data_IF_060347614470
#
_entry.id   IF_060347614470
#
_cell.length_a   1.000
_cell.length_b   1.000
_cell.length_c   1.000
_cell.angle_alpha   90.00
_cell.angle_beta   90.00
_cell.angle_gamma   90.00
#
_symmetry.space_group_name_H-M   'P 1'
#
loop_
_entity.id
_entity.type
_entity.pdbx_description
1 polymer ?
#
# COMPACT_ATOMS: atom_id res chain seq x y z
N UNK A 1 1.93 -2.18 -20.01
CA UNK A 1 0.54 -2.12 -20.22
C UNK A 1 0.62 -0.16 -19.91
N UNK A 2 -0.12 -0.06 -20.56
CA UNK A 2 -0.49 1.40 -20.43
C UNK A 2 -0.92 1.95 -19.56
N UNK A 3 -1.53 3.27 -19.39
CA UNK A 3 -1.51 3.84 -18.12
C UNK A 3 -3.37 3.36 -18.00
N UNK A 4 -4.01 3.67 -16.84
CA UNK A 4 -5.56 2.90 -16.75
C UNK A 4 -6.67 3.64 -17.53
N UNK A 5 -6.74 2.94 -18.82
CA UNK A 5 -7.45 2.85 -19.76
C UNK A 5 -8.67 2.61 -19.37
N UNK A 6 -9.78 3.28 -19.13
CA UNK A 6 -11.42 2.31 -19.01
C UNK A 6 -11.54 1.27 -19.96
N UNK A 7 -11.69 0.22 -19.39
CA UNK A 7 -12.03 -0.64 -20.35
C UNK A 7 -13.70 -0.83 -20.89
N UNK A 8 -13.52 -0.69 -21.64
CA UNK A 8 -14.89 -0.75 -22.70
C UNK A 8 -15.55 -1.72 -22.60
N UNK A 9 -16.52 -1.85 -21.51
CA UNK A 9 -18.10 -2.29 -21.32
C UNK A 9 -19.21 -1.48 -21.17
N UNK A 10 -20.47 -0.75 -21.43
CA UNK A 10 -21.15 -0.23 -21.63
C UNK A 10 -21.37 1.09 -21.31
N UNK A 11 -22.15 1.52 -22.75
CA UNK A 11 -22.37 3.57 -22.79
C UNK A 11 -23.09 3.67 -21.72
N UNK A 12 -22.84 4.51 -20.73
CA UNK A 12 -23.68 5.53 -20.04
C UNK A 12 -23.39 5.32 -19.02
N UNK A 13 -22.31 5.42 -17.69
CA UNK A 13 -21.67 6.48 -17.02
C UNK A 13 -19.90 6.59 -17.63
N UNK A 14 -19.99 8.19 -17.24
CA UNK A 14 -18.42 8.40 -17.13
C UNK A 14 -18.17 8.11 -15.93
N UNK A 15 -17.21 6.82 -15.92
CA UNK A 15 -16.26 6.57 -14.82
C UNK A 15 -15.29 7.85 -14.61
N UNK A 16 -15.58 8.13 -13.79
CA UNK A 16 -14.38 9.12 -12.99
C UNK A 16 -13.14 8.42 -12.94
N UNK A 17 -11.93 9.27 -13.51
CA UNK A 17 -10.72 8.83 -13.21
C UNK A 17 -10.17 9.17 -12.09
N UNK A 18 -10.34 8.57 -11.23
CA UNK A 18 -9.66 9.16 -9.87
C UNK A 18 -8.47 9.26 -9.51
N UNK A 19 -7.34 8.75 -10.44
CA UNK A 19 -6.01 8.83 -10.56
C UNK A 19 -5.27 9.56 -11.38
N UNK A 20 -6.21 10.72 -12.04
CA UNK A 20 -5.68 12.19 -12.69
C UNK A 20 -6.51 12.97 -12.18
N UNK A 21 -5.81 14.10 -13.01
CA UNK A 21 -6.89 15.55 -12.93
C UNK A 21 -7.31 16.61 -12.15
N UNK A 22 -8.54 16.26 -12.05
CA UNK A 22 -8.70 17.20 -10.73
C UNK A 22 -9.42 16.29 -9.44
N UNK A 23 -10.01 15.13 -9.78
CA UNK A 23 -10.48 13.79 -8.38
C UNK A 23 -8.98 13.68 -7.91
N UNK A 24 -8.03 13.52 -8.69
CA UNK A 24 -6.81 13.23 -8.37
C UNK A 24 -5.94 14.97 -7.43
N UNK A 25 -6.22 15.68 -7.87
CA UNK A 25 -5.34 16.99 -7.28
C UNK A 25 -6.56 17.31 -5.27
N UNK A 26 -7.91 17.02 -5.94
CA UNK A 26 -8.75 16.79 -4.71
C UNK A 26 -8.50 16.39 -3.66
N UNK A 27 -8.01 14.95 -4.18
CA UNK A 27 -7.68 13.63 -2.96
C UNK A 27 -6.19 14.00 -2.34
N UNK A 28 -5.35 14.50 -3.23
CA UNK A 28 -4.15 15.18 -2.85
C UNK A 28 -4.51 16.12 -1.81
N UNK A 29 -5.23 17.61 -2.43
CA UNK A 29 -5.49 18.39 -1.18
C UNK A 29 -5.66 17.87 -0.06
N UNK A 30 -6.28 17.08 0.25
CA UNK A 30 -7.21 16.46 1.32
C UNK A 30 -6.29 16.00 1.93
N UNK A 31 -5.33 15.11 1.32
CA UNK A 31 -4.10 14.17 2.09
C UNK A 31 -3.13 14.95 2.91
N UNK A 32 -3.22 16.12 2.03
CA UNK A 32 -1.65 17.00 2.70
C UNK A 32 -1.99 18.04 2.92
N UNK A 33 -3.20 17.97 3.77
CA UNK A 33 -3.68 19.26 4.95
C UNK A 33 -3.65 18.16 6.35
N UNK A 34 -3.45 19.32 7.27
CA UNK A 34 -3.11 19.51 8.74
C UNK A 34 -4.63 19.06 9.55
N UNK A 35 -5.52 18.87 8.74
CA UNK A 35 -6.99 18.40 9.46
C UNK A 35 -6.76 17.17 9.67
N UNK A 36 -6.72 16.27 10.65
CA UNK A 36 -6.82 14.95 10.50
C UNK A 36 -8.38 14.32 9.77
N UNK A 37 -8.92 14.69 10.15
CA UNK A 37 -10.32 14.82 9.63
C UNK A 37 -10.44 14.24 8.35
N UNK A 38 -9.95 15.49 7.06
CA UNK A 38 -9.43 15.48 6.22
C UNK A 38 -9.06 14.66 5.58
N UNK A 39 -7.69 13.97 5.97
CA UNK A 39 -6.74 13.06 6.36
C UNK A 39 -7.62 11.69 6.02
N UNK A 40 -8.24 11.56 6.87
CA UNK A 40 -9.10 10.10 7.10
C UNK A 40 -10.31 10.34 6.18
N UNK A 41 -10.53 11.03 5.52
CA UNK A 41 -11.60 10.96 4.39
C UNK A 41 -11.26 10.74 3.29
N UNK A 42 -9.82 11.36 3.04
CA UNK A 42 -8.73 11.08 1.81
C UNK A 42 -8.39 9.73 1.74
N UNK A 43 -8.01 9.06 3.16
CA UNK A 43 -7.48 7.71 3.08
C UNK A 43 -8.57 6.66 2.60
N UNK A 44 -9.56 7.14 3.35
CA UNK A 44 -10.49 6.14 3.00
C UNK A 44 -11.14 6.12 1.36
N UNK A 45 -11.12 7.10 0.90
CA UNK A 45 -11.48 6.99 -0.70
C UNK A 45 -10.24 6.02 -1.53
N UNK A 46 -9.24 6.84 -0.67
CA UNK A 46 -7.71 5.71 -1.85
C UNK A 46 -8.22 4.28 -1.52
N UNK A 47 -8.60 3.92 -0.30
CA UNK A 47 -8.65 2.34 -0.28
C UNK A 47 -10.05 1.78 -1.10
N UNK A 48 -11.08 2.69 -1.02
CA UNK A 48 -12.51 2.29 -1.69
C UNK A 48 -12.16 2.14 -3.10
N UNK A 49 -11.24 3.49 -3.87
CA UNK A 49 -11.16 3.42 -5.06
C UNK A 49 -9.98 2.06 -5.64
N UNK A 50 -9.06 2.21 -4.22
CA UNK A 50 -7.99 0.80 -5.41
C UNK A 50 -8.66 -0.09 -5.19
N UNK A 51 -9.41 -0.43 -4.05
CA UNK A 51 -10.26 -2.12 -4.02
C UNK A 51 -10.70 -2.36 -5.67
N UNK A 52 -11.53 -1.06 -5.68
CA UNK A 52 -12.63 -1.93 -6.83
C UNK A 52 -11.55 -1.49 -8.42
N UNK A 53 -10.55 -1.28 -8.17
CA UNK A 53 -9.58 -0.85 -9.74
C UNK A 53 -8.40 -1.07 -9.20
N UNK A 54 -7.32 -2.46 -9.55
CA UNK A 54 -5.96 -2.04 -9.91
C UNK A 54 -5.54 -1.91 -10.75
N UNK A 55 -4.65 -0.30 -10.90
CA UNK A 55 -3.88 -0.21 -12.26
C UNK A 55 -2.84 0.23 -11.90
N UNK A 56 -1.87 0.61 -12.52
CA UNK A 56 -0.50 1.28 -12.93
C UNK A 56 -0.75 2.72 -12.58
N UNK A 57 0.06 2.96 -11.28
CA UNK A 57 -0.45 4.56 -11.20
C UNK A 57 0.60 5.11 -11.27
N UNK A 58 1.05 6.64 -11.10
CA UNK A 58 2.39 7.57 -11.01
C UNK A 58 2.50 8.15 -9.98
N UNK A 59 3.23 8.48 -9.86
CA UNK A 59 4.08 9.20 -8.74
C UNK A 59 2.87 9.93 -7.82
N UNK A 60 2.24 10.54 -8.78
CA UNK A 60 1.38 11.58 -8.11
C UNK A 60 0.08 11.10 -7.45
N UNK A 61 -0.28 9.95 -7.71
CA UNK A 61 -1.16 8.94 -7.16
C UNK A 61 -0.30 8.54 -5.46
N UNK A 62 0.70 7.70 -5.92
CA UNK A 62 1.71 7.18 -4.60
C UNK A 62 1.91 7.83 -3.62
N UNK A 63 2.60 9.44 -3.44
CA UNK A 63 2.95 10.75 -2.82
C UNK A 63 2.00 10.32 -1.66
N UNK A 64 0.84 11.25 -2.10
CA UNK A 64 -0.40 11.32 -1.36
C UNK A 64 -0.62 10.09 -0.04
N UNK A 65 -0.69 8.83 -0.84
CA UNK A 65 -0.92 7.81 -0.02
C UNK A 65 0.11 7.65 0.73
N UNK A 66 1.44 7.56 0.86
CA UNK A 66 2.39 7.51 1.12
C UNK A 66 2.66 8.46 2.26
N UNK A 67 2.21 9.68 1.76
CA UNK A 67 2.14 10.78 3.32
C UNK A 67 1.00 10.39 4.31
N UNK A 68 0.21 10.12 3.84
CA UNK A 68 -0.63 9.61 4.75
C UNK A 68 -0.69 8.34 5.61
N UNK A 69 0.68 7.56 5.00
CA UNK A 69 0.90 6.18 5.82
C UNK A 69 2.02 6.40 7.01
N UNK A 70 2.58 7.85 6.89
CA UNK A 70 3.27 8.04 8.18
C UNK A 70 2.41 9.15 9.21
N UNK A 71 0.66 9.02 8.87
CA UNK A 71 0.08 9.86 10.01
C UNK A 71 0.33 8.50 11.40
N UNK A 72 0.02 9.44 12.55
CA UNK A 72 -0.15 8.52 13.46
C UNK A 72 -1.56 8.58 14.05
N UNK A 73 -2.84 8.55 12.90
CA UNK A 73 -4.43 8.39 13.44
C UNK A 73 -4.07 6.76 13.17
N UNK A 74 -4.59 6.13 13.64
CA UNK A 74 -4.70 4.54 13.57
C UNK A 74 -6.15 4.54 12.10
N UNK A 75 -6.96 5.59 11.62
CA UNK A 75 -7.67 4.67 10.88
C UNK A 75 -6.94 5.58 9.68
N UNK A 76 -6.02 6.76 9.37
CA UNK A 76 -5.43 7.30 8.44
C UNK A 76 -4.43 5.64 8.09
N UNK A 77 -3.72 5.58 9.14
CA UNK A 77 -2.81 4.39 9.32
C UNK A 77 -3.63 3.03 8.31
N UNK A 78 -4.15 2.62 8.90
CA UNK A 78 -5.65 1.27 8.19
C UNK A 78 -5.68 2.05 6.77
N UNK A 79 -6.33 2.66 6.35
CA UNK A 79 -6.82 3.16 5.21
C UNK A 79 -6.06 3.23 4.26
N UNK A 80 -4.84 3.89 4.99
CA UNK A 80 -3.81 4.11 4.02
C UNK A 80 -2.71 2.32 3.57
N UNK A 81 -2.54 1.85 4.47
CA UNK A 81 -2.03 0.96 4.37
C UNK A 81 -2.62 -0.30 3.70
N UNK A 82 -4.56 -0.57 3.69
CA UNK A 82 -5.38 -0.96 2.61
C UNK A 82 -4.86 -0.54 1.24
N UNK A 83 -4.89 0.69 1.14
CA UNK A 83 -5.00 1.39 -0.39
C UNK A 83 -3.53 0.96 -1.37
N UNK A 84 -2.21 0.77 -0.11
CA UNK A 84 -0.76 0.81 -0.41
C UNK A 84 -0.79 -1.00 -1.13
N UNK A 85 -1.55 -1.37 -0.28
CA UNK A 85 -1.52 -2.93 -0.30
C UNK A 85 -2.05 -3.29 -1.78
N UNK A 86 -3.46 -2.77 -2.04
CA UNK A 86 -4.29 -3.16 -3.32
C UNK A 86 -3.21 -2.44 -4.46
N UNK A 87 -2.29 -1.28 -4.45
CA UNK A 87 -1.85 -1.00 -5.56
C UNK A 87 -0.65 -1.74 -5.53
N UNK A 88 0.25 -2.33 -4.40
CA UNK A 88 1.05 -3.34 -4.67
C UNK A 88 0.87 -4.53 -5.53
N UNK A 89 -0.20 -4.62 -5.88
CA UNK A 89 -0.89 -5.76 -6.67
C UNK A 89 -0.10 -5.80 -7.89
N UNK A 90 0.09 -4.62 -8.57
CA UNK A 90 0.72 -4.09 -9.97
C UNK A 90 1.95 -4.43 -9.47
N UNK A 91 2.74 -4.96 -10.94
CA UNK A 91 3.92 -5.02 -11.16
C UNK A 91 5.00 -3.60 -11.13
N UNK A 92 4.77 -3.15 -11.80
CA UNK A 92 5.07 -1.24 -11.68
C UNK A 92 5.26 -0.31 -10.44
N UNK A 93 3.80 -0.57 -9.85
CA UNK A 93 3.13 -0.15 -8.47
C UNK A 93 4.12 -0.60 -7.10
N UNK A 94 4.38 -1.53 -7.25
CA UNK A 94 5.75 -2.91 -6.80
C UNK A 94 7.08 -1.66 -6.52
N UNK A 95 7.71 -1.42 -7.32
CA UNK A 95 8.80 -1.33 -7.67
C UNK A 95 8.87 0.75 -7.53
N UNK A 96 7.66 1.47 -7.98
CA UNK A 96 7.65 2.53 -7.66
C UNK A 96 7.38 2.64 -6.04
N UNK A 97 6.88 1.96 -5.29
CA UNK A 97 6.44 2.22 -4.09
C UNK A 97 7.77 1.83 -2.68
N UNK A 98 8.45 1.19 -3.42
CA UNK A 98 9.56 1.36 -2.61
C UNK A 98 10.72 2.34 -3.17
N UNK A 99 10.78 2.55 -4.31
CA UNK A 99 11.80 3.56 -5.03
C UNK A 99 11.08 5.07 -4.24
N UNK A 100 10.04 5.28 -3.53
CA UNK A 100 9.53 6.69 -3.11
C UNK A 100 9.26 6.25 -1.43
N UNK A 101 10.21 5.28 -1.38
CA UNK A 101 10.58 5.00 0.34
C UNK A 101 9.28 4.63 1.15
N UNK A 102 8.45 3.75 0.98
CA UNK A 102 7.59 2.72 1.56
C UNK A 102 7.92 2.24 2.45
N UNK A 103 8.89 1.26 2.26
CA UNK A 103 9.14 0.06 3.27
C UNK A 103 9.23 0.67 4.66
N UNK A 104 10.23 1.89 5.08
CA UNK A 104 10.25 2.51 6.52
C UNK A 104 9.13 2.39 7.11
N UNK A 105 7.65 3.09 6.44
CA UNK A 105 6.90 3.65 7.33
C UNK A 105 5.81 2.24 7.19
N UNK A 106 6.22 0.90 6.73
CA UNK A 106 5.26 0.07 6.58
C UNK A 106 5.76 -0.88 7.25
N UNK A 107 7.31 -0.63 7.50
CA UNK A 107 7.67 -1.46 8.71
C UNK A 107 7.70 -1.36 9.95
N UNK A 108 7.45 0.44 10.23
CA UNK A 108 6.84 0.97 11.46
C UNK A 108 5.41 0.27 11.85
N UNK A 109 4.74 0.36 10.76
CA UNK A 109 3.32 -0.15 11.15
C UNK A 109 2.95 -1.61 10.70
N UNK A 110 4.13 -2.40 11.01
CA UNK A 110 4.24 -3.79 11.22
C UNK A 110 4.15 -4.14 12.62
N UNK A 111 5.11 -2.78 12.89
CA UNK A 111 4.66 -3.11 14.83
C UNK A 111 3.58 -2.18 15.45
N UNK A 112 2.49 -2.01 14.84
CA UNK A 112 1.27 -1.46 15.62
C UNK A 112 0.62 -2.41 16.46
N UNK A 113 0.33 -1.67 17.60
CA UNK A 113 -0.23 -2.37 18.12
C UNK A 113 -1.58 -2.96 17.70
N UNK A 114 -2.01 -1.94 16.83
CA UNK A 114 -3.58 -2.62 16.30
C UNK A 114 -3.68 -3.58 14.96
N UNK A 115 -4.08 -4.65 15.52
CA UNK A 115 -3.67 -5.30 14.13
C UNK A 115 -4.19 -5.80 12.98
N UNK A 116 -5.43 -4.90 12.63
CA UNK A 116 -5.56 -4.24 11.07
C UNK A 116 -4.93 -3.61 10.20
N UNK A 117 -4.19 -2.29 11.20
CA UNK A 117 -3.00 -1.87 10.85
C UNK A 117 -1.61 -2.75 10.55
N UNK A 118 -0.99 -3.31 11.60
CA UNK A 118 -0.37 -4.77 11.31
C UNK A 118 -0.65 -5.28 10.23
N UNK A 119 -2.06 -5.83 9.78
CA UNK A 119 -2.16 -7.42 8.78
C UNK A 119 -2.29 -6.45 7.83
N UNK A 120 -2.66 -5.13 7.13
CA UNK A 120 -2.24 -4.83 6.12
C UNK A 120 -1.01 -4.27 5.82
N UNK A 121 0.06 -3.93 6.91
CA UNK A 121 1.18 -3.91 6.65
C UNK A 121 1.49 -4.78 6.15
N UNK A 122 1.84 -5.81 7.19
CA UNK A 122 2.67 -7.32 6.43
C UNK A 122 2.16 -7.60 5.31
N UNK A 123 0.61 -7.50 4.29
CA UNK A 123 -0.11 -8.12 3.65
C UNK A 123 0.48 -7.08 2.25
N UNK A 124 0.76 -5.55 2.52
CA UNK A 124 1.58 -5.01 1.56
C UNK A 124 3.36 -5.11 1.84
N UNK A 125 4.07 -5.68 2.47
CA UNK A 125 5.17 -6.17 2.31
C UNK A 125 5.47 -7.36 1.58
N UNK A 126 4.38 -8.19 1.88
CA UNK A 126 4.18 -9.63 1.11
C UNK A 126 4.19 -9.41 -0.38
N UNK A 127 3.47 -8.65 -0.97
CA UNK A 127 2.83 -8.59 -2.12
C UNK A 127 4.00 -7.40 -2.93
N UNK A 128 4.92 -6.98 -2.25
CA UNK A 128 5.87 -5.99 -2.62
C UNK A 128 7.23 -6.76 -2.53
N UNK A 129 7.47 -8.22 -1.88
CA UNK A 129 8.59 -8.85 -1.83
C UNK A 129 8.26 -10.21 -2.92
N UNK A 130 6.83 -9.89 -4.06
CA UNK A 130 7.08 -10.75 -5.02
C UNK A 130 7.87 -10.44 -6.34
N UNK A 131 8.23 -9.16 -5.98
CA UNK A 131 9.35 -8.82 -7.06
C UNK A 131 10.46 -8.76 -6.64
N UNK A 132 11.10 -9.39 -7.63
CA UNK A 132 12.97 -9.84 -7.39
C UNK A 132 13.84 -8.81 -7.32
N UNK A 133 12.98 -7.64 -7.73
CA UNK A 133 14.13 -6.22 -7.53
C UNK A 133 14.08 -5.61 -5.92
N UNK A 134 13.05 -6.00 -5.57
CA UNK A 134 12.83 -5.88 -4.38
C UNK A 134 13.31 -6.36 -3.28
N UNK A 135 13.28 -7.89 -3.31
CA UNK A 135 13.56 -8.85 -2.19
C UNK A 135 14.70 -8.18 -1.69
N UNK A 136 15.93 -8.16 -2.26
CA UNK A 136 16.97 -7.65 -1.59
C UNK A 136 16.85 -6.35 -0.50
N UNK A 137 16.54 -5.92 -1.33
CA UNK A 137 15.92 -4.18 -0.49
C UNK A 137 14.54 -4.59 0.56
N UNK A 138 13.72 -5.23 0.48
CA UNK A 138 13.24 -5.62 1.90
C UNK A 138 14.19 -6.34 3.27
N UNK A 139 14.66 -7.37 2.58
CA UNK A 139 15.33 -7.68 3.59
C UNK A 139 16.52 -7.30 4.16
N UNK A 140 17.39 -5.86 3.37
CA UNK A 140 18.25 -4.98 4.17
C UNK A 140 17.42 -3.89 4.59
N UNK A 141 16.78 -3.87 4.73
CA UNK A 141 15.37 -2.52 5.26
C UNK A 141 15.08 -3.00 6.84
N UNK A 142 15.56 -4.16 7.62
CA UNK A 142 15.83 -4.36 8.97
C UNK A 142 14.16 -5.62 9.05
N UNK A 143 13.25 -5.54 8.06
CA UNK A 143 11.91 -6.31 7.98
C UNK A 143 11.85 -7.24 8.28
N UNK A 144 13.34 -8.23 8.43
CA UNK A 144 13.20 -9.72 8.40
C UNK A 144 12.97 -10.11 10.05
N UNK A 145 13.42 -9.35 11.00
CA UNK A 145 13.30 -9.44 12.49
C UNK A 145 11.34 -8.95 12.24
N UNK A 146 11.01 -7.94 12.25
CA UNK A 146 9.62 -8.49 12.81
C UNK A 146 8.68 -9.39 12.24
N UNK A 147 9.40 -9.43 10.56
CA UNK A 147 8.15 -10.61 9.97
C UNK A 147 8.02 -11.88 10.62
N UNK A 148 9.71 -12.28 11.50
CA UNK A 148 9.73 -13.20 12.28
C UNK A 148 8.99 -13.58 12.95
N UNK A 149 8.93 -12.20 13.97
CA UNK A 149 8.25 -12.22 15.48
C UNK A 149 6.46 -12.44 14.70
N UNK A 150 5.88 -11.80 13.85
CA UNK A 150 4.71 -11.91 12.95
C UNK A 150 3.95 -13.12 12.72
N UNK A 151 5.52 -13.65 12.30
CA UNK A 151 5.13 -15.30 11.80
C UNK A 151 4.18 -16.23 13.00
N UNK A 152 4.63 -15.61 14.33
CA UNK A 152 4.07 -16.41 15.05
C UNK A 152 2.60 -15.59 16.20
N UNK A 153 2.24 -14.69 15.38
CA UNK A 153 1.08 -13.95 15.48
C UNK A 153 -0.16 -14.70 16.17
N UNK A 154 -1.00 -14.51 16.67
CA UNK A 154 -2.44 -15.11 17.39
C UNK A 154 -3.25 -14.82 16.07
N UNK A 155 -3.22 -13.70 15.21
CA UNK A 155 -4.13 -13.15 14.30
C UNK A 155 -3.49 -14.06 12.83
N UNK A 156 -4.68 -15.20 12.15
CA UNK A 156 -3.90 -15.86 11.64
C UNK A 156 -4.12 -15.49 9.95
N UNK A 157 -4.35 -14.17 10.10
CA UNK A 157 -4.30 -13.17 8.77
C UNK A 157 -2.72 -12.60 8.74
N UNK A 158 -2.47 -12.24 10.12
CA UNK A 158 -1.27 -11.66 9.92
C UNK A 158 0.15 -12.81 10.03
N UNK A 159 -0.43 -13.76 11.08
CA UNK A 159 0.85 -15.15 10.79
C UNK A 159 0.44 -15.64 9.33
N UNK A 160 -0.50 -16.28 8.58
CA UNK A 160 -0.10 -16.41 6.62
C UNK A 160 0.77 -14.87 6.15
N UNK A 161 0.30 -14.00 6.37
CA UNK A 161 0.62 -13.11 5.38
C UNK A 161 2.53 -12.70 5.67
N UNK A 162 2.74 -12.55 7.33
CA UNK A 162 4.11 -12.73 7.48
C UNK A 162 4.99 -13.88 6.98
N UNK A 163 4.33 -15.02 7.28
CA UNK A 163 4.89 -16.75 6.46
C UNK A 163 5.29 -16.19 5.14
N UNK A 164 4.28 -15.92 4.18
CA UNK A 164 4.47 -15.74 3.23
C UNK A 164 5.70 -14.50 2.53
N UNK A 165 5.42 -13.56 3.36
CA UNK A 165 6.78 -12.59 2.96
C UNK A 165 8.18 -13.20 2.99
N UNK A 166 8.23 -14.02 3.97
CA UNK A 166 9.40 -14.49 4.44
C UNK A 166 9.67 -15.63 3.64
N UNK A 167 8.92 -16.41 3.08
CA UNK A 167 8.41 -17.53 1.77
C UNK A 167 9.46 -16.79 0.24
N UNK A 168 8.93 -15.72 0.41
CA UNK A 168 9.23 -15.13 -1.24
C UNK A 168 10.94 -14.58 -0.65
N UNK A 169 10.81 -13.95 0.26
CA UNK A 169 12.06 -13.48 0.62
C UNK A 169 13.26 -14.51 0.83
N UNK A 170 12.84 -16.08 1.08
CA UNK A 170 13.57 -16.97 1.20
C UNK A 170 14.38 -17.60 -0.62
N UNK A 171 13.40 -17.23 -1.37
CA UNK A 171 14.13 -17.43 -3.31
C UNK A 171 14.66 -16.09 -3.54
N UNK A 172 15.45 -15.43 -2.53
CA UNK A 172 16.49 -14.51 -3.40
C UNK A 172 17.93 -15.26 -3.63
N UNK A 173 17.83 -14.89 -4.89
CA UNK A 173 19.15 -15.96 -5.88
C UNK A 173 20.23 -14.90 -5.60
N UNK A 174 21.12 -15.52 -5.28
CA UNK A 174 22.63 -14.65 -4.72
C UNK A 174 23.65 -14.98 -5.58
#
# INVERSE_FOLDING_TARGET
MGPCAPTRLTADRSETNFFAGEPLRALSTLSFSDNVDLQRSAALAFAEITEKEVCEVGRETLEPVLFLLQSHDVEVQRASSAALGNLAVNSENKLLIVKLGGLEPLIRQMLSPNVEVQCNAVGCITNLATHDDNKTKIAKSGALVPLTRLARSKDIRVQRNAAGALLNLSLIHI
#
